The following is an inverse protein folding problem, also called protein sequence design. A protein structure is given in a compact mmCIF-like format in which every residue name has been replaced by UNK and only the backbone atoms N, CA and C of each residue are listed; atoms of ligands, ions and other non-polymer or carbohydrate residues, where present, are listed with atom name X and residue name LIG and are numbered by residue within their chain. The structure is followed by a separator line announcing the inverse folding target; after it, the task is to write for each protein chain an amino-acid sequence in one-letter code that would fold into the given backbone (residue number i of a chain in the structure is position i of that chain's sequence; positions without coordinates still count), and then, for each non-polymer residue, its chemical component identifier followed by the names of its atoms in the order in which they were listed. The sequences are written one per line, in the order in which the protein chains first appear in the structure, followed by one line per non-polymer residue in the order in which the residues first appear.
data_IF_227547457801
#
_entry.id   IF_227547457801
#
_cell.length_a   1.000
_cell.length_b   1.000
_cell.length_c   1.000
_cell.angle_alpha   90.00
_cell.angle_beta   90.00
_cell.angle_gamma   90.00
#
_symmetry.space_group_name_H-M   'P 1'
#
loop_
_entity.id
_entity.type
_entity.pdbx_description
1 polymer ?
#
# COMPACT_ATOMS: atom_id res chain seq x y z
N UNK A 1 55.60 -33.18 -79.87
CA UNK A 1 54.39 -32.50 -79.10
C UNK A 1 52.70 -32.82 -78.90
N UNK A 2 52.55 -33.22 -77.56
CA UNK A 2 51.62 -33.68 -77.15
C UNK A 2 50.99 -33.90 -75.95
N UNK A 3 51.08 -33.09 -74.28
CA UNK A 3 51.83 -34.00 -73.17
C UNK A 3 50.64 -32.96 -72.43
N UNK A 4 49.60 -31.72 -72.80
CA UNK A 4 49.14 -30.54 -72.20
C UNK A 4 47.55 -31.18 -71.75
N UNK A 5 47.04 -31.78 -72.52
CA UNK A 5 45.46 -31.87 -72.44
C UNK A 5 45.14 -32.79 -71.32
N UNK A 6 45.72 -33.79 -71.05
CA UNK A 6 45.50 -34.53 -70.09
C UNK A 6 45.89 -34.71 -68.56
N UNK A 7 46.80 -33.75 -68.24
CA UNK A 7 47.13 -33.19 -66.91
C UNK A 7 46.05 -31.89 -66.44
N UNK A 8 45.66 -31.06 -67.74
CA UNK A 8 44.31 -30.14 -67.05
C UNK A 8 43.36 -30.37 -66.38
N UNK A 9 42.75 -32.01 -67.48
CA UNK A 9 41.62 -32.39 -66.94
C UNK A 9 41.62 -32.98 -65.61
N UNK A 10 42.91 -33.71 -64.77
CA UNK A 10 42.88 -34.19 -63.74
C UNK A 10 43.27 -33.60 -62.93
N UNK A 11 43.76 -31.95 -62.87
CA UNK A 11 44.22 -30.85 -61.82
C UNK A 11 42.94 -30.65 -61.98
N UNK A 12 41.84 -30.22 -62.65
CA UNK A 12 40.59 -29.20 -62.64
C UNK A 12 40.10 -30.29 -62.06
N UNK A 13 39.72 -31.78 -62.57
CA UNK A 13 38.66 -32.64 -61.09
C UNK A 13 39.27 -32.52 -59.84
N UNK A 14 40.64 -32.80 -59.40
CA UNK A 14 40.71 -32.69 -58.36
C UNK A 14 40.63 -31.51 -57.42
N UNK A 15 40.86 -30.03 -58.59
CA UNK A 15 40.56 -29.33 -57.53
C UNK A 15 38.91 -28.78 -56.90
N UNK A 16 38.34 -29.69 -57.54
CA UNK A 16 36.33 -30.02 -57.59
C UNK A 16 36.15 -30.80 -56.38
N UNK A 17 37.22 -31.99 -56.58
CA UNK A 17 37.54 -32.91 -55.19
C UNK A 17 37.96 -32.19 -53.48
N UNK A 18 38.92 -31.28 -53.93
CA UNK A 18 39.17 -30.65 -52.66
C UNK A 18 38.40 -29.59 -52.55
N UNK A 19 37.89 -28.57 -53.35
CA UNK A 19 36.84 -27.46 -53.31
C UNK A 19 35.42 -28.65 -52.18
N UNK A 20 34.84 -29.73 -52.80
CA UNK A 20 34.07 -30.13 -52.36
C UNK A 20 34.38 -30.99 -50.93
N UNK A 21 35.56 -31.61 -50.75
CA UNK A 21 35.67 -31.79 -49.02
C UNK A 21 35.79 -30.62 -48.35
N UNK A 22 36.45 -29.60 -48.80
CA UNK A 22 36.30 -28.70 -47.80
C UNK A 22 34.87 -27.39 -47.58
N UNK A 23 33.91 -28.04 -48.68
CA UNK A 23 32.85 -27.64 -48.22
C UNK A 23 32.43 -28.12 -46.96
N UNK A 24 32.76 -29.63 -47.33
CA UNK A 24 32.32 -30.66 -46.62
C UNK A 24 32.47 -30.67 -44.93
N UNK A 25 33.36 -29.96 -45.10
CA UNK A 25 33.97 -29.73 -43.98
C UNK A 25 33.56 -28.58 -43.30
N UNK A 26 33.54 -27.75 -43.85
CA UNK A 26 32.87 -26.08 -43.25
C UNK A 26 31.32 -26.97 -42.78
N UNK A 27 30.44 -27.42 -43.77
CA UNK A 27 29.08 -28.14 -43.42
C UNK A 27 29.23 -28.83 -42.02
N UNK A 28 30.06 -29.44 -41.93
CA UNK A 28 30.88 -30.62 -40.75
C UNK A 28 30.49 -29.60 -39.52
N UNK A 29 31.34 -28.36 -39.74
CA UNK A 29 31.54 -27.61 -38.34
C UNK A 29 30.42 -26.91 -38.17
N UNK A 30 29.63 -26.67 -39.21
CA UNK A 30 28.14 -25.95 -39.05
C UNK A 30 27.16 -26.44 -38.31
N UNK A 31 27.47 -27.66 -38.83
CA UNK A 31 26.48 -28.84 -38.14
C UNK A 31 26.82 -29.27 -36.55
N UNK A 32 27.75 -29.44 -36.74
CA UNK A 32 28.52 -29.61 -34.85
C UNK A 32 27.85 -28.25 -33.93
N UNK A 33 28.14 -26.90 -34.76
CA UNK A 33 27.78 -25.90 -34.06
C UNK A 33 26.02 -26.03 -33.52
N UNK A 34 25.93 -25.82 -34.40
CA UNK A 34 24.05 -26.16 -34.40
C UNK A 34 23.79 -27.03 -33.80
N UNK A 35 23.92 -28.19 -33.69
CA UNK A 35 24.09 -29.06 -32.95
C UNK A 35 24.05 -28.42 -31.22
N UNK A 36 25.08 -27.87 -30.84
CA UNK A 36 25.59 -27.70 -29.45
C UNK A 36 24.62 -25.86 -29.02
N UNK A 37 24.03 -25.12 -30.63
CA UNK A 37 23.25 -24.56 -30.27
C UNK A 37 21.95 -24.86 -29.83
N UNK A 38 21.17 -25.90 -30.75
CA UNK A 38 20.27 -26.68 -30.17
C UNK A 38 20.15 -27.81 -28.48
N UNK A 39 21.67 -27.77 -27.93
CA UNK A 39 21.68 -28.50 -26.69
C UNK A 39 21.30 -27.50 -25.91
N UNK A 40 21.96 -26.19 -25.96
CA UNK A 40 21.38 -25.03 -24.89
C UNK A 40 20.35 -24.84 -25.35
N UNK A 41 19.06 -24.81 -26.27
CA UNK A 41 17.96 -23.64 -26.19
C UNK A 41 17.69 -25.30 -25.49
N UNK A 42 17.78 -26.32 -26.01
CA UNK A 42 16.82 -27.67 -24.64
C UNK A 42 17.11 -27.45 -23.55
N UNK A 43 18.09 -27.20 -22.82
CA UNK A 43 18.93 -27.09 -21.31
C UNK A 43 18.17 -25.76 -20.97
N UNK A 44 17.60 -24.65 -21.79
CA UNK A 44 17.07 -23.39 -21.49
C UNK A 44 15.61 -23.84 -21.13
N UNK A 45 15.25 -24.38 -22.07
CA UNK A 45 13.70 -24.55 -22.66
C UNK A 45 13.36 -25.63 -20.84
N UNK A 46 14.47 -27.01 -20.46
CA UNK A 46 13.73 -27.15 -19.24
C UNK A 46 14.23 -26.53 -18.11
N UNK A 47 14.96 -25.50 -18.14
CA UNK A 47 15.43 -24.76 -17.00
C UNK A 47 13.67 -23.95 -16.64
N UNK A 48 13.47 -23.71 -18.02
CA UNK A 48 12.55 -22.50 -17.80
C UNK A 48 10.99 -23.08 -17.28
N UNK A 49 10.52 -24.12 -17.73
CA UNK A 49 10.28 -25.49 -17.57
C UNK A 49 9.79 -25.54 -16.29
N UNK A 50 10.92 -25.88 -15.43
CA UNK A 50 11.54 -26.06 -13.86
C UNK A 50 10.71 -24.90 -12.73
N UNK A 51 11.16 -23.19 -13.54
CA UNK A 51 10.77 -22.40 -12.79
C UNK A 51 9.36 -21.87 -13.15
N UNK A 52 9.03 -22.26 -13.98
CA UNK A 52 7.02 -21.89 -14.44
C UNK A 52 6.71 -22.94 -13.39
N UNK A 53 6.99 -24.51 -13.00
CA UNK A 53 6.30 -25.10 -12.32
C UNK A 53 6.94 -24.65 -10.84
N UNK A 54 8.03 -23.99 -10.57
CA UNK A 54 8.17 -23.81 -9.24
C UNK A 54 7.00 -22.10 -8.85
N UNK A 55 7.13 -21.51 -10.06
CA UNK A 55 5.87 -20.18 -9.95
C UNK A 55 4.55 -20.69 -9.53
N UNK A 56 4.10 -21.89 -10.41
CA UNK A 56 2.51 -22.16 -9.99
C UNK A 56 2.64 -22.75 -8.26
N UNK A 57 3.95 -23.79 -8.02
CA UNK A 57 3.54 -23.53 -6.64
C UNK A 57 3.71 -22.94 -5.56
N UNK A 58 4.30 -21.83 -6.05
CA UNK A 58 4.74 -20.63 -5.15
C UNK A 58 3.22 -19.89 -5.24
N UNK A 59 2.72 -19.93 -6.52
CA UNK A 59 1.17 -19.10 -6.28
C UNK A 59 0.29 -20.04 -5.47
N UNK A 60 0.07 -21.14 -5.80
CA UNK A 60 -1.05 -22.24 -4.90
C UNK A 60 -0.92 -21.75 -3.20
N UNK A 61 0.90 -21.96 -2.96
CA UNK A 61 0.99 -21.53 -1.81
C UNK A 61 0.55 -20.29 -1.19
N UNK A 62 0.90 -19.20 -2.00
CA UNK A 62 0.45 -17.84 -1.57
C UNK A 62 -0.79 -17.94 -1.52
N UNK A 63 -1.70 -18.69 -2.10
CA UNK A 63 -3.44 -18.80 -2.16
C UNK A 63 -4.11 -19.23 -0.57
N UNK A 64 -3.14 -20.19 -0.44
CA UNK A 64 -3.01 -20.82 0.78
C UNK A 64 -3.08 -19.96 2.30
N UNK A 65 -1.79 -19.50 2.28
CA UNK A 65 -1.61 -18.47 3.31
C UNK A 65 -2.72 -17.19 2.99
N UNK A 66 -2.95 -16.89 2.01
CA UNK A 66 -3.66 -15.51 1.58
C UNK A 66 -5.30 -15.95 2.58
N UNK A 67 -5.44 -17.56 2.09
CA UNK A 67 -6.49 -17.73 3.42
C UNK A 67 -6.57 -17.76 4.78
N UNK A 68 -5.35 -18.70 5.09
CA UNK A 68 -4.99 -18.51 6.15
C UNK A 68 -4.92 -17.23 6.93
N UNK A 69 -4.05 -16.05 6.43
CA UNK A 69 -3.98 -14.36 6.89
C UNK A 69 -5.38 -14.28 7.29
N UNK A 70 -6.68 -14.28 6.14
CA UNK A 70 -7.94 -13.76 6.27
C UNK A 70 -8.70 -14.17 7.49
N UNK A 71 -7.88 -15.85 7.56
CA UNK A 71 -9.00 -16.15 8.91
C UNK A 71 -8.40 -15.75 10.21
N UNK A 72 -7.22 -15.82 9.93
CA UNK A 72 -6.66 -15.43 11.22
C UNK A 72 -6.82 -13.62 11.69
N UNK A 73 -7.11 -13.09 10.42
CA UNK A 73 -7.47 -11.47 10.63
C UNK A 73 -8.94 -11.72 11.30
N UNK A 74 -9.80 -12.18 11.14
CA UNK A 74 -11.49 -13.00 11.18
C UNK A 74 -10.96 -13.35 12.41
N UNK A 75 -10.46 -14.35 13.07
CA UNK A 75 -10.46 -14.35 14.93
C UNK A 75 -9.87 -13.44 15.50
N UNK A 76 -8.46 -13.02 15.25
CA UNK A 76 -8.35 -11.58 15.89
C UNK A 76 -9.40 -10.44 16.12
N UNK A 77 -10.44 -10.17 15.04
CA UNK A 77 -11.18 -8.98 14.90
C UNK A 77 -12.54 -9.86 16.21
N UNK A 78 -12.77 -11.11 15.96
CA UNK A 78 -13.22 -12.06 16.89
C UNK A 78 -12.85 -11.68 18.60
N UNK A 79 -11.99 -11.78 19.22
CA UNK A 79 -11.23 -12.02 19.79
C UNK A 79 -10.85 -10.20 20.42
N UNK A 80 -10.85 -9.64 19.50
CA UNK A 80 -11.13 -8.11 19.79
C UNK A 80 -12.66 -7.81 20.21
N UNK A 81 -13.48 -8.23 19.54
CA UNK A 81 -15.05 -8.11 19.68
C UNK A 81 -15.49 -8.75 21.21
N UNK A 82 -14.72 -9.91 20.87
CA UNK A 82 -14.83 -10.27 22.82
C UNK A 82 -14.43 -9.68 23.86
N UNK A 83 -12.88 -9.61 23.83
CA UNK A 83 -12.44 -8.45 25.13
C UNK A 83 -13.02 -6.86 24.71
N UNK A 84 -14.44 -6.48 24.07
CA UNK A 84 -14.79 -5.37 24.05
C UNK A 84 -16.24 -5.19 24.43
N UNK A 85 -16.72 -6.87 24.23
CA UNK A 85 -17.78 -7.11 25.02
C UNK A 85 -17.71 -7.87 26.77
N UNK A 86 -16.40 -7.73 26.85
CA UNK A 86 -15.97 -8.11 28.17
C UNK A 86 -15.80 -7.09 28.92
N UNK A 87 -15.03 -5.95 27.98
CA UNK A 87 -14.75 -4.62 29.16
C UNK A 87 -15.72 -3.67 28.78
N UNK A 88 -16.88 -3.93 28.07
CA UNK A 88 -18.17 -3.41 28.58
C UNK A 88 -18.28 -3.14 30.42
N UNK A 89 -18.01 -2.05 31.18
CA UNK A 89 -18.62 -1.90 32.19
C UNK A 89 -20.08 -2.40 32.24
N UNK A 90 -20.41 -3.04 33.40
CA UNK A 90 -21.25 -3.20 33.96
C UNK A 90 -21.44 -1.85 34.94
N UNK A 91 -22.04 -1.13 34.23
CA UNK A 91 -22.68 0.22 34.49
C UNK A 91 -23.63 0.57 35.56
N UNK A 92 -23.68 -0.85 36.55
CA UNK A 92 -24.45 -0.70 37.52
C UNK A 92 -24.38 0.54 38.31
N UNK A 93 -25.18 1.90 38.19
CA UNK A 93 -25.80 2.61 39.03
C UNK A 93 -26.15 3.65 38.28
N UNK A 94 -27.46 4.27 37.97
CA UNK A 94 -28.21 5.26 37.59
C UNK A 94 -29.55 5.15 37.21
N UNK A 95 -30.47 5.96 37.59
CA UNK A 95 -31.91 5.17 37.98
C UNK A 95 -32.90 5.38 36.40
N UNK A 96 -34.18 4.59 36.91
CA UNK A 96 -35.42 4.55 36.01
C UNK A 96 -35.35 5.01 34.70
N UNK A 97 -34.60 5.81 33.72
CA UNK A 97 -35.11 5.96 32.61
C UNK A 97 -35.05 4.42 31.60
N UNK A 98 -36.03 3.88 31.03
CA UNK A 98 -36.45 3.19 29.89
C UNK A 98 -35.73 3.68 28.64
N UNK A 99 -34.39 3.35 28.94
CA UNK A 99 -33.53 3.84 27.53
C UNK A 99 -33.70 2.89 26.70
N UNK A 100 -34.77 2.30 25.60
CA UNK A 100 -34.51 0.91 24.49
C UNK A 100 -33.35 1.14 24.06
N UNK A 101 -32.86 0.01 23.46
CA UNK A 101 -31.53 0.20 23.14
C UNK A 101 -31.99 0.72 21.55
N UNK A 102 -31.53 1.57 20.89
CA UNK A 102 -31.59 2.56 19.84
C UNK A 102 -31.86 1.52 18.64
N UNK A 103 -30.74 0.35 18.56
CA UNK A 103 -30.11 -0.42 17.84
C UNK A 103 -31.22 -1.15 17.73
N UNK A 104 -31.45 -2.26 18.66
CA UNK A 104 -32.35 -3.05 18.70
C UNK A 104 -33.59 -2.71 18.53
N UNK A 105 -34.11 -1.60 18.84
CA UNK A 105 -35.38 -0.81 18.57
C UNK A 105 -35.54 -1.00 17.55
N UNK A 106 -34.70 -0.25 16.41
CA UNK A 106 -34.58 0.16 15.22
C UNK A 106 -34.57 -1.75 14.30
N UNK A 107 -33.79 -2.70 14.52
CA UNK A 107 -34.29 -3.80 13.93
C UNK A 107 -35.54 -4.44 14.21
N UNK A 108 -35.80 -4.52 15.34
CA UNK A 108 -37.55 -5.17 16.14
C UNK A 108 -38.23 -4.34 15.53
N UNK A 109 -38.51 -3.28 15.66
CA UNK A 109 -39.58 -2.12 15.11
C UNK A 109 -40.38 -2.69 13.48
N UNK A 110 -40.96 -2.85 12.83
CA UNK A 110 -41.49 -3.50 11.98
C UNK A 110 -41.28 -2.60 10.86
N UNK A 111 -40.50 -1.38 11.12
CA UNK A 111 -39.92 0.02 10.25
C UNK A 111 -39.17 -0.74 9.38
N UNK A 112 -39.98 -0.79 7.97
CA UNK A 112 -39.11 -1.11 6.81
C UNK A 112 -38.44 0.50 6.30
N UNK A 113 -37.19 -0.18 7.36
CA UNK A 113 -36.12 0.96 7.24
C UNK A 113 -35.42 1.08 5.61
N UNK A 114 -35.79 1.72 5.24
CA UNK A 114 -35.58 2.05 3.54
C UNK A 114 -34.00 2.70 3.33
N UNK A 115 -33.19 1.75 3.58
CA UNK A 115 -31.65 2.36 3.31
C UNK A 115 -31.57 3.21 1.95
N UNK A 116 -32.13 4.51 1.59
CA UNK A 116 -31.81 4.73 0.46
C UNK A 116 -30.77 5.86 0.70
N UNK A 117 -30.32 6.37 -0.26
CA UNK A 117 -29.35 7.58 -0.60
C UNK A 117 -29.88 8.33 -0.77
N UNK A 118 -31.16 8.62 -0.78
CA UNK A 118 -31.58 9.68 -1.02
C UNK A 118 -32.79 9.94 -0.08
N UNK A 119 -33.02 11.24 0.02
CA UNK A 119 -32.20 12.38 -0.14
C UNK A 119 -30.35 12.39 0.52
N UNK A 120 -29.71 13.16 0.22
CA UNK A 120 -28.70 13.59 0.46
C UNK A 120 -28.27 14.40 1.42
N UNK A 121 -28.50 14.06 2.87
CA UNK A 121 -28.48 14.93 4.04
C UNK A 121 -27.18 14.19 4.75
N UNK A 122 -26.11 15.01 5.12
CA UNK A 122 -25.16 14.93 5.69
C UNK A 122 -25.41 14.48 6.78
N UNK A 123 -26.29 14.94 7.95
CA UNK A 123 -26.35 14.33 9.08
C UNK A 123 -27.23 12.58 8.99
N UNK A 124 -27.89 12.51 7.98
CA UNK A 124 -28.68 10.98 8.13
C UNK A 124 -27.89 10.39 7.57
N UNK A 125 -26.58 11.07 6.29
CA UNK A 125 -25.97 9.59 5.99
C UNK A 125 -24.24 9.95 6.97
N UNK A 126 -24.22 10.71 7.48
CA UNK A 126 -23.01 10.18 8.85
C UNK A 126 -23.70 9.34 9.89
N UNK A 127 -25.17 9.22 9.90
CA UNK A 127 -25.63 8.47 10.93
C UNK A 127 -25.87 7.02 10.58
N UNK A 128 -25.95 6.84 9.28
CA UNK A 128 -26.16 5.52 8.23
C UNK A 128 -24.53 5.01 8.50
N UNK A 129 -23.70 5.73 8.26
CA UNK A 129 -22.28 5.76 8.35
C UNK A 129 -22.15 4.81 9.66
N UNK A 130 -22.09 5.70 10.85
CA UNK A 130 -21.82 5.35 12.16
C UNK A 130 -22.61 4.27 12.73
N UNK A 131 -23.63 4.28 12.65
CA UNK A 131 -24.76 2.75 13.33
C UNK A 131 -25.14 2.02 12.27
N UNK A 132 -25.09 1.80 10.60
CA UNK A 132 -25.44 0.96 10.07
C UNK A 132 -24.41 1.13 8.78
N UNK A 133 -22.72 1.11 8.93
CA UNK A 133 -21.88 0.68 8.51
C UNK A 133 -21.72 0.07 7.17
N UNK A 134 -22.40 -1.18 7.30
CA UNK A 134 -22.28 -2.42 6.19
C UNK A 134 -23.34 -1.64 5.07
N UNK A 135 -24.84 -0.96 5.20
CA UNK A 135 -25.58 -0.63 4.66
C UNK A 135 -25.52 0.11 3.98
N UNK A 136 -24.69 1.48 4.56
CA UNK A 136 -24.18 2.48 4.09
C UNK A 136 -22.83 2.14 2.65
N UNK A 137 -22.35 1.62 2.85
CA UNK A 137 -20.93 0.90 2.12
C UNK A 137 -21.37 -0.01 0.51
N UNK A 138 -22.49 -0.13 0.90
CA UNK A 138 -23.64 -0.55 -0.25
C UNK A 138 -24.18 0.37 -1.18
N UNK A 139 -24.27 1.44 -0.53
CA UNK A 139 -25.00 2.56 -1.65
C UNK A 139 -24.03 2.98 -2.96
N UNK A 140 -24.92 2.89 -4.26
CA UNK A 140 -24.27 2.90 -5.63
C UNK A 140 -23.39 4.25 -5.47
N UNK A 141 -22.26 3.70 -5.64
CA UNK A 141 -20.80 4.91 -5.86
C UNK A 141 -21.22 5.82 -7.14
N UNK A 142 -21.38 5.67 -8.17
CA UNK A 142 -22.38 6.22 -9.40
C UNK A 142 -22.84 7.78 -8.86
N UNK A 143 -23.63 7.39 -8.07
CA UNK A 143 -24.55 8.54 -7.38
C UNK A 143 -23.61 9.08 -6.57
N UNK A 144 -23.22 8.97 -6.03
CA UNK A 144 -22.27 9.26 -4.80
C UNK A 144 -21.16 10.20 -5.53
N UNK A 145 -20.40 9.80 -6.22
CA UNK A 145 -19.51 10.70 -7.28
C UNK A 145 -20.43 11.62 -7.60
N UNK A 146 -21.49 11.69 -8.69
CA UNK A 146 -22.13 12.62 -9.36
C UNK A 146 -22.60 13.83 -8.20
N UNK A 147 -23.16 13.13 -7.23
CA UNK A 147 -23.16 14.21 -5.74
C UNK A 147 -22.35 14.94 -5.42
N UNK A 148 -21.16 14.09 -5.06
CA UNK A 148 -20.10 15.16 -4.84
C UNK A 148 -19.17 16.32 -5.67
N UNK A 149 -19.59 15.82 -7.08
CA UNK A 149 -19.14 16.29 -8.08
C UNK A 149 -19.18 17.65 -8.25
N UNK A 150 -20.88 17.79 -7.80
CA UNK A 150 -21.79 19.24 -8.09
C UNK A 150 -21.02 20.20 -6.87
N UNK A 151 -20.24 19.51 -5.78
CA UNK A 151 -20.07 20.70 -4.82
C UNK A 151 -18.52 20.78 -4.74
N UNK A 152 -17.67 20.48 -5.93
CA UNK A 152 -16.23 20.20 -6.01
C UNK A 152 -15.69 21.66 -6.28
N UNK A 153 -16.71 22.20 -6.93
CA UNK A 153 -16.37 23.87 -7.56
C UNK A 153 -16.53 24.56 -6.87
N UNK A 154 -17.94 24.94 -5.86
CA UNK A 154 -18.61 25.76 -5.32
C UNK A 154 -18.76 26.12 -3.87
N UNK A 155 -18.90 24.78 -3.44
CA UNK A 155 -19.20 24.79 -1.94
C UNK A 155 -17.99 24.12 -1.35
N UNK A 156 -16.99 24.26 -1.44
CA UNK A 156 -15.79 23.46 -1.15
C UNK A 156 -15.83 22.39 0.33
N UNK A 157 -16.56 23.49 1.67
CA UNK A 157 -17.10 22.67 2.68
C UNK A 157 -17.44 21.65 2.54
N UNK A 158 -18.69 21.70 2.25
CA UNK A 158 -19.98 20.66 1.69
C UNK A 158 -19.31 19.50 0.72
N UNK A 159 -18.44 20.02 -0.14
CA UNK A 159 -17.52 18.63 -0.64
C UNK A 159 -16.58 18.28 0.28
N UNK A 160 -16.05 18.86 1.62
CA UNK A 160 -14.96 17.94 2.29
C UNK A 160 -16.27 17.27 3.43
N UNK A 161 -17.27 17.45 3.73
CA UNK A 161 -18.26 17.06 4.30
C UNK A 161 -18.58 15.69 3.59
N UNK A 162 -19.30 15.96 2.85
CA UNK A 162 -19.55 14.63 1.95
C UNK A 162 -18.25 13.95 1.61
N UNK A 163 -17.09 14.32 1.30
CA UNK A 163 -15.78 13.39 0.96
C UNK A 163 -15.46 12.36 1.94
N UNK A 164 -15.28 13.27 3.62
CA UNK A 164 -15.29 12.71 4.71
C UNK A 164 -16.65 11.12 4.51
N UNK A 165 -17.24 11.77 4.20
CA UNK A 165 -18.01 10.30 4.92
C UNK A 165 -18.09 9.12 3.75
N UNK A 166 -17.90 9.53 2.43
CA UNK A 166 -17.69 8.36 1.42
C UNK A 166 -16.25 8.17 1.24
N UNK A 167 -15.30 8.42 1.60
CA UNK A 167 -13.59 8.43 1.26
C UNK A 167 -13.12 6.72 1.57
N UNK A 168 -14.53 6.04 2.59
CA UNK A 168 -14.29 4.82 2.58
C UNK A 168 -14.58 3.94 1.31
N UNK A 169 -15.06 4.49 0.34
CA UNK A 169 -14.74 3.94 -0.97
C UNK A 169 -13.68 4.09 -1.68
N UNK A 170 -13.00 3.33 -2.61
CA UNK A 170 -11.50 3.27 -3.04
C UNK A 170 -11.79 4.40 -4.65
N UNK A 171 -12.74 4.53 -5.08
CA UNK A 171 -13.13 5.21 -6.00
C UNK A 171 -13.59 6.51 -6.11
N UNK A 172 -14.55 6.48 -4.56
CA UNK A 172 -14.56 8.12 -4.10
C UNK A 172 -13.02 8.49 -4.12
N UNK A 173 -12.21 7.88 -3.58
CA UNK A 173 -10.82 8.91 -3.06
C UNK A 173 -10.49 8.90 -4.47
N UNK A 174 -9.82 7.75 -5.20
CA UNK A 174 -9.62 8.22 -6.45
C UNK A 174 -9.65 9.45 -7.69
N UNK A 175 -11.55 9.57 -7.29
CA UNK A 175 -11.50 10.43 -8.02
C UNK A 175 -11.54 12.05 -7.52
N UNK A 176 -11.57 11.97 -6.00
CA UNK A 176 -11.24 13.59 -5.58
C UNK A 176 -9.99 13.45 -4.63
N UNK A 177 -9.36 12.50 -4.45
CA UNK A 177 -8.28 13.10 -3.41
C UNK A 177 -7.16 14.03 -4.04
N UNK A 178 -7.50 14.43 -5.36
CA UNK A 178 -6.48 15.89 -5.77
C UNK A 178 -6.92 16.65 -5.56
N UNK A 179 -8.43 16.96 -5.79
CA UNK A 179 -8.95 18.24 -5.35
C UNK A 179 -8.95 18.61 -3.39
N UNK A 180 -8.50 18.26 -3.00
CA UNK A 180 -8.54 17.70 -1.11
C UNK A 180 -7.29 18.88 -1.09
N UNK A 181 -6.22 18.64 -1.38
CA UNK A 181 -5.09 19.86 -1.41
C UNK A 181 -5.48 21.40 -1.60
N UNK A 182 -6.18 21.48 -2.77
CA UNK A 182 -6.20 22.84 -3.88
C UNK A 182 -6.60 24.36 -2.88
N UNK A 183 -7.79 23.59 -1.48
CA UNK A 183 -8.17 24.72 -0.87
C UNK A 183 -6.58 24.48 0.56
N UNK A 184 -6.19 25.53 1.10
CA UNK A 184 -5.68 25.88 2.13
C UNK A 184 -6.67 25.80 3.61
N UNK A 185 -7.98 25.94 3.41
CA UNK A 185 -8.78 25.80 4.61
C UNK A 185 -9.03 25.07 5.00
N UNK A 186 -10.18 24.32 6.50
CA UNK A 186 -10.36 23.52 6.76
C UNK A 186 -9.34 22.43 7.42
N UNK A 187 -7.94 22.89 7.50
CA UNK A 187 -7.18 22.28 7.82
C UNK A 187 -7.53 21.06 9.50
N UNK A 188 -7.56 21.19 10.16
CA UNK A 188 -8.34 20.12 11.33
C UNK A 188 -8.86 18.99 10.68
N UNK A 189 -9.97 19.33 9.78
CA UNK A 189 -10.86 18.08 9.08
C UNK A 189 -10.00 17.35 7.69
N UNK A 190 -9.06 18.15 7.36
CA UNK A 190 -7.99 17.38 6.04
C UNK A 190 -7.21 16.74 7.02
N UNK A 191 -6.76 16.83 7.84
CA UNK A 191 -5.97 16.15 9.29
C UNK A 191 -6.90 14.78 9.75
N UNK A 192 -7.66 15.39 10.42
CA UNK A 192 -8.89 14.05 11.06
C UNK A 192 -9.13 12.90 9.14
N UNK A 193 -9.15 13.43 8.08
CA UNK A 193 -9.68 12.41 6.94
C UNK A 193 -8.18 11.55 6.69
N UNK A 194 -6.67 12.03 6.71
CA UNK A 194 -5.57 11.78 6.21
C UNK A 194 -5.38 11.18 7.56
N UNK A 195 -5.93 11.14 8.96
CA UNK A 195 -5.61 9.78 10.11
C UNK A 195 -6.59 8.81 10.01
N UNK A 196 -7.89 8.84 9.47
CA UNK A 196 -8.84 7.73 8.66
C UNK A 196 -8.36 6.76 7.30
N UNK A 197 -7.69 7.75 6.78
CA UNK A 197 -7.86 6.73 5.03
C UNK A 197 -6.27 5.83 5.47
N UNK A 198 -6.40 5.06 4.72
CA UNK A 198 -5.20 3.56 4.44
C UNK A 198 -4.25 4.47 3.99
N UNK A 199 -3.28 4.43 4.46
CA UNK A 199 -1.63 4.81 4.25
C UNK A 199 -1.73 4.79 2.95
N UNK A 200 -1.59 3.36 2.55
CA UNK A 200 -1.19 2.83 1.31
C UNK A 200 -2.14 3.59 0.02
N UNK A 201 -3.73 4.21 0.63
CA UNK A 201 -4.50 4.77 -0.81
C UNK A 201 -3.90 5.99 -0.73
N UNK A 202 -3.36 6.27 0.06
CA UNK A 202 -2.62 8.30 0.21
C UNK A 202 -1.32 8.03 -0.92
N UNK A 203 -0.48 7.19 0.00
CA UNK A 203 0.88 6.97 -1.08
C UNK A 203 1.18 6.37 -2.58
N UNK A 204 -0.18 5.57 -3.11
CA UNK A 204 -0.11 4.97 -4.27
C UNK A 204 -1.37 5.89 -5.44
N UNK A 205 -1.78 7.27 -5.05
CA UNK A 205 -2.42 7.76 -5.66
C UNK A 205 -1.74 8.53 -6.18
N UNK A 206 -2.28 8.23 -7.95
CA UNK A 206 -1.29 8.67 -9.16
C UNK A 206 -0.21 8.38 -9.04
N UNK A 207 0.15 7.07 -8.59
CA UNK A 207 1.74 6.76 -8.85
C UNK A 207 2.81 7.67 -7.89
N UNK A 208 2.01 8.25 -6.83
CA UNK A 208 3.23 9.04 -6.14
C UNK A 208 2.85 10.77 -6.08
N UNK A 209 2.09 10.87 -7.67
CA UNK A 209 2.13 12.32 -7.61
C UNK A 209 1.79 13.55 -6.53
N UNK A 210 1.11 12.87 -5.66
CA UNK A 210 0.96 13.69 -4.31
C UNK A 210 1.98 13.84 -3.19
N UNK A 211 2.81 13.08 -3.42
CA UNK A 211 3.98 12.61 -2.07
C UNK A 211 4.89 14.66 -2.17
N UNK A 212 4.70 15.14 -2.90
CA UNK A 212 5.35 16.38 -2.70
C UNK A 212 4.35 17.18 -2.43
N UNK A 213 3.07 17.11 -2.88
CA UNK A 213 2.77 18.72 -1.98
C UNK A 213 1.89 18.07 -0.46
N UNK A 214 1.78 16.57 -0.29
CA UNK A 214 1.57 15.83 0.82
C UNK A 214 2.96 16.12 1.85
N UNK A 215 3.93 16.29 1.75
CA UNK A 215 5.28 16.47 1.94
C UNK A 215 5.59 17.75 2.45
N UNK A 216 4.73 19.26 1.54
CA UNK A 216 4.60 20.50 1.81
C UNK A 216 4.00 20.72 3.24
N UNK A 217 2.85 19.82 3.32
CA UNK A 217 1.53 20.37 3.78
C UNK A 217 1.76 19.60 5.31
N UNK A 218 2.78 18.41 5.54
CA UNK A 218 3.24 18.03 6.48
C UNK A 218 4.17 18.89 7.18
N UNK A 219 4.98 19.48 6.99
CA UNK A 219 6.10 20.84 6.73
C UNK A 219 5.28 22.00 7.30
N UNK A 220 4.34 22.39 6.99
CA UNK A 220 3.30 23.19 7.08
C UNK A 220 2.76 22.94 8.60
N UNK A 221 2.20 22.03 8.80
CA UNK A 221 1.00 21.55 10.19
C UNK A 221 1.88 20.43 11.17
N UNK A 222 3.28 20.47 11.24
CA UNK A 222 4.08 19.50 12.35
C UNK A 222 3.82 19.02 13.32
N UNK A 223 2.93 19.84 13.84
CA UNK A 223 2.37 19.52 15.17
C UNK A 223 1.15 18.41 15.39
N UNK A 224 0.59 19.06 14.44
CA UNK A 224 -1.06 18.12 14.24
C UNK A 224 -1.29 17.27 13.15
N UNK A 225 0.21 16.67 12.68
CA UNK A 225 0.31 15.56 11.75
C UNK A 225 1.47 14.56 12.36
N UNK A 226 1.62 14.60 13.71
CA UNK A 226 2.27 13.71 14.71
C UNK A 226 1.37 12.38 14.27
N UNK A 227 0.46 12.17 14.43
CA UNK A 227 -0.40 10.81 14.93
C UNK A 227 -0.52 9.93 13.17
N UNK A 228 -0.61 11.09 12.00
CA UNK A 228 -0.59 10.57 10.77
C UNK A 228 0.88 10.08 10.32
N UNK A 229 1.80 10.50 11.11
CA UNK A 229 3.59 9.78 10.79
C UNK A 229 3.70 8.67 11.66
N UNK A 230 2.84 9.28 12.54
CA UNK A 230 2.83 7.71 13.67
C UNK A 230 2.49 6.51 13.05
N UNK A 231 1.33 6.62 12.34
CA UNK A 231 0.28 5.57 11.40
C UNK A 231 1.48 5.21 10.11
N UNK A 232 2.05 6.60 9.40
CA UNK A 232 3.26 6.38 8.56
C UNK A 232 4.20 4.78 8.53
N UNK A 233 4.82 5.52 9.74
CA UNK A 233 5.65 4.40 10.40
C UNK A 233 5.80 3.38 10.86
N UNK A 234 4.53 3.04 11.78
CA UNK A 234 4.06 1.67 11.68
C UNK A 234 3.84 0.70 10.15
N UNK A 235 2.75 1.03 9.59
CA UNK A 235 1.87 1.16 8.67
C UNK A 235 3.13 0.83 7.61
N UNK A 236 4.17 1.88 7.05
CA UNK A 236 4.98 1.44 6.01
C UNK A 236 6.38 2.45 6.49
N UNK A 237 7.22 2.26 7.26
CA UNK A 237 7.97 2.44 7.73
C UNK A 237 9.37 3.29 7.05
N UNK A 238 9.69 2.53 5.52
CA UNK A 238 10.22 2.95 5.00
C UNK A 238 9.89 4.57 4.16
N UNK A 239 8.37 4.79 4.35
CA UNK A 239 8.20 5.85 3.80
C UNK A 239 8.18 7.27 4.74
N UNK A 240 8.74 7.31 5.63
CA UNK A 240 8.96 8.61 6.63
C UNK A 240 9.71 9.23 5.98
N UNK A 241 11.03 8.50 5.64
CA UNK A 241 12.11 9.45 4.85
C UNK A 241 12.19 10.08 3.98
N UNK A 242 10.61 9.70 3.20
CA UNK A 242 10.23 10.47 1.77
C UNK A 242 9.43 11.80 2.46
N UNK A 243 8.59 11.48 3.31
CA UNK A 243 7.67 11.98 3.63
C UNK A 243 8.33 13.51 4.56
N UNK A 244 9.35 13.41 5.80
CA UNK A 244 9.99 14.28 6.42
C UNK A 244 11.17 13.96 6.35
N UNK A 245 12.04 15.27 7.09
CA UNK A 245 13.26 15.04 7.11
C UNK A 245 13.70 15.18 8.12
N UNK A 246 14.76 14.97 8.83
CA UNK A 246 15.16 14.96 10.34
C UNK A 246 14.86 16.42 11.01
N UNK A 247 14.93 17.73 10.69
CA UNK A 247 14.62 18.58 11.08
C UNK A 247 12.96 19.12 11.41
N UNK A 248 12.46 18.60 10.03
CA UNK A 248 10.55 18.12 10.84
C UNK A 248 10.25 17.61 11.76
N UNK A 249 11.40 16.61 11.78
CA UNK A 249 11.27 14.77 12.77
C UNK A 249 11.37 15.80 14.09
N UNK A 250 12.34 16.38 14.02
CA UNK A 250 12.94 17.13 15.52
C UNK A 250 11.88 18.39 15.83
N UNK A 251 11.39 18.78 14.75
CA UNK A 251 10.29 19.75 15.77
C UNK A 251 9.26 19.23 16.18
N UNK A 252 8.55 18.11 15.52
CA UNK A 252 7.73 17.32 16.04
C UNK A 252 7.72 16.45 17.28
N UNK A 253 9.22 16.16 17.39
CA UNK A 253 9.06 15.59 18.73
C UNK A 253 10.18 16.03 19.99
N UNK A 254 10.03 17.82 19.75
CA UNK A 254 10.08 19.02 21.12
C UNK A 254 8.88 19.20 21.18
N UNK A 255 7.51 18.85 20.38
CA UNK A 255 6.29 18.96 21.21
C UNK A 255 6.00 18.17 22.75
N UNK A 256 5.58 18.74 24.00
CA UNK A 256 5.08 18.10 24.98
C UNK A 256 3.61 17.21 24.75
N UNK A 257 3.95 16.68 23.51
CA UNK A 257 2.31 15.63 24.03
C UNK A 257 2.17 14.06 23.73
N UNK A 258 1.57 13.49 24.72
CA UNK A 258 1.37 11.73 24.64
C UNK A 258 1.99 11.25 23.39
N UNK A 259 1.27 11.72 22.42
CA UNK A 259 1.14 11.09 21.03
C UNK A 259 2.78 11.18 20.50
N UNK A 260 3.75 11.72 20.99
CA UNK A 260 5.10 11.91 19.98
C UNK A 260 5.87 10.82 21.20
N UNK A 261 5.43 10.31 22.43
CA UNK A 261 5.96 9.07 23.09
C UNK A 261 6.02 8.23 22.13
N UNK A 262 4.68 8.18 21.31
CA UNK A 262 4.32 6.73 20.38
C UNK A 262 5.00 6.76 19.09
N UNK A 263 5.34 8.21 18.31
CA UNK A 263 5.65 8.23 17.74
C UNK A 263 7.67 7.95 17.90
N UNK A 264 7.86 8.43 18.57
CA UNK A 264 8.91 8.44 19.11
C UNK A 264 9.52 6.52 19.12
N UNK A 265 8.54 6.03 19.85
CA UNK A 265 9.06 4.50 20.41
C UNK A 265 8.15 3.90 18.84
N UNK A 266 7.82 4.27 17.79
CA UNK A 266 7.68 3.57 16.58
C UNK A 266 8.49 3.59 15.80
N UNK A 267 9.56 4.77 15.77
CA UNK A 267 10.28 5.26 14.90
C UNK A 267 11.44 4.57 15.06
N UNK A 268 11.32 4.11 16.80
CA UNK A 268 12.87 3.32 17.38
C UNK A 268 12.73 1.74 17.35
N UNK A 269 11.84 1.05 16.68
CA UNK A 269 10.95 0.22 17.11
C UNK A 269 10.73 -0.31 15.18
N UNK A 270 10.83 0.05 14.38
CA UNK A 270 10.40 0.16 13.27
C UNK A 270 11.59 0.38 12.06
N UNK A 271 12.67 1.10 13.17
CA UNK A 271 13.78 1.37 11.55
C UNK A 271 13.68 2.28 11.14
N UNK A 272 13.12 3.85 11.62
CA UNK A 272 13.75 5.17 11.50
C UNK A 272 14.47 5.49 11.79
N UNK A 273 15.80 5.24 11.58
CA UNK A 273 17.44 5.14 12.12
C UNK A 273 17.72 7.11 11.40
N UNK A 274 17.29 7.14 10.22
CA UNK A 274 17.58 7.85 9.50
C UNK A 274 16.97 9.40 10.00
N UNK A 275 15.77 9.21 10.47
CA UNK A 275 15.28 10.15 11.47
C UNK A 275 16.42 10.87 12.81
N UNK A 276 16.69 10.04 13.18
CA UNK A 276 17.60 9.82 14.42
C UNK A 276 19.02 10.61 14.33
N UNK A 277 19.52 11.57 14.69
CA UNK A 277 20.38 12.44 14.50
C UNK A 277 21.36 12.91 15.59
N UNK A 278 22.32 13.52 15.62
CA UNK A 278 23.09 13.86 16.63
C UNK A 278 22.41 15.34 17.15
N UNK A 279 21.38 15.57 16.42
CA UNK A 279 20.44 17.04 16.88
C UNK A 279 19.37 16.33 17.82
N UNK A 280 18.98 15.46 17.92
CA UNK A 280 17.48 14.91 18.69
C UNK A 280 17.76 13.81 19.25
N UNK A 281 19.30 13.08 19.14
CA UNK A 281 19.36 11.78 20.05
C UNK A 281 18.87 12.59 21.67
N UNK A 282 19.22 13.33 22.20
CA UNK A 282 19.25 14.07 23.47
C UNK A 282 17.77 13.99 24.05
N UNK A 283 16.72 13.63 23.05
CA UNK A 283 15.56 13.87 22.88
C UNK A 283 14.38 12.71 23.30
N UNK A 284 15.40 11.60 22.99
CA UNK A 284 15.08 10.02 23.65
C UNK A 284 15.50 9.46 24.81
N UNK A 285 14.77 8.36 25.45
CA UNK A 285 15.08 7.58 26.25
C UNK A 285 15.77 6.62 26.73
N UNK A 286 16.75 6.11 27.30
CA UNK A 286 17.90 5.23 26.73
C UNK A 286 17.47 3.82 26.26
N UNK A 287 15.70 3.76 26.96
CA UNK A 287 15.42 2.40 26.40
C UNK A 287 14.56 2.33 24.73
N UNK A 288 14.77 3.99 24.54
CA UNK A 288 14.21 3.50 23.06
C UNK A 288 16.14 3.60 22.32
N UNK A 289 16.94 4.43 22.81
CA UNK A 289 18.10 4.80 22.17
C UNK A 289 19.02 2.82 22.24
N UNK A 290 18.70 2.10 22.61
CA UNK A 290 18.54 0.81 22.84
C UNK A 290 18.09 -0.14 22.08
N UNK A 291 16.58 -0.08 21.64
CA UNK A 291 16.15 -0.54 20.67
C UNK A 291 16.89 -0.06 18.89
N UNK A 292 17.46 1.47 19.20
CA UNK A 292 18.25 2.16 17.57
C UNK A 292 19.30 1.56 17.73
N UNK A 293 20.19 1.30 18.26
CA UNK A 293 21.45 1.13 18.33
C UNK A 293 21.34 -0.26 18.85
N UNK A 294 21.16 -1.26 19.33
CA UNK A 294 21.10 -2.32 19.49
C UNK A 294 22.16 -2.69 20.27
N UNK A 295 22.80 -3.69 19.85
CA UNK A 295 24.32 -4.28 19.96
C UNK A 295 25.37 -3.20 19.81
N UNK A 296 25.41 -1.98 19.36
CA UNK A 296 26.19 -0.65 18.64
C UNK A 296 25.72 0.31 19.94
N UNK A 297 25.24 -0.08 21.35
CA UNK A 297 24.16 1.11 22.55
C UNK A 297 25.50 0.65 23.50
N UNK A 298 26.47 1.63 24.04
CA UNK A 298 27.27 1.40 25.00
C UNK A 298 26.21 2.41 26.11
N UNK A 299 26.59 2.02 27.63
CA UNK A 299 25.94 2.54 28.19
C UNK A 299 26.89 3.36 28.99
N UNK A 300 27.17 4.52 28.65
CA UNK A 300 27.99 5.55 30.01
C UNK A 300 27.54 6.22 30.63
#
# INVERSE_FOLDING_TARGET
MNQTSTDTSNTNQLLKEDKISDDLKLLKTENTKLKGEISLLRQNMLSLEKSNYQLRLDKSATSKAQILKNKKSEIELLKIQYKINENKPCIFKRPNTTTIDIKWALEHSNSQINFKILPFEYERLKFFKEYFFNEFYQFNTKIVLEHIKMYSKEKYKKFLDFFELFVCKIDVFNEFFGLFFINKMFINKKIKILNEIPVDWIINYKNGEVLPVLKMFIEKYKEKMIVFIYRVVVERPFLSNLLIDTECFTEMIQVKEYTVEFLKNAVCENGGLNLVSKFNIHLFSKDQLKKVYKDDYIDI
#
